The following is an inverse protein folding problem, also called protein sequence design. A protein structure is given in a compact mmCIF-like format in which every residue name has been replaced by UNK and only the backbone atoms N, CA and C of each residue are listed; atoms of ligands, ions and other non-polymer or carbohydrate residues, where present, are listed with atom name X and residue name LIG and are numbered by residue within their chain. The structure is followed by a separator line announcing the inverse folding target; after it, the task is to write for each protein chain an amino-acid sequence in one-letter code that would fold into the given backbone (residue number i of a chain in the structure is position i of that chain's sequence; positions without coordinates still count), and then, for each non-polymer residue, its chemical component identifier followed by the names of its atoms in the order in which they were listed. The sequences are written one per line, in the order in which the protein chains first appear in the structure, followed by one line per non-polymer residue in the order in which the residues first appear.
data_IF_957076154613
#
_entry.id   IF_957076154613
#
_cell.length_a   1.000
_cell.length_b   1.000
_cell.length_c   1.000
_cell.angle_alpha   90.00
_cell.angle_beta   90.00
_cell.angle_gamma   90.00
#
_symmetry.space_group_name_H-M   'P 1'
#
loop_
_entity.id
_entity.type
_entity.pdbx_description
1 polymer ?
#
# COMPACT_ATOMS: atom_id res chain seq x y z
N UNK A 1 -3.39 -1.27 -3.73
CA UNK A 1 -1.95 -1.30 -3.94
C UNK A 1 -1.27 0.06 -2.85
N UNK A 2 -0.64 0.38 -2.41
CA UNK A 2 0.40 0.62 -1.67
C UNK A 2 1.50 1.77 -2.26
N UNK A 3 1.21 2.97 -2.49
CA UNK A 3 2.23 3.28 -3.22
C UNK A 3 3.13 4.44 -2.58
N UNK A 4 4.52 5.11 -3.00
CA UNK A 4 5.00 6.29 -2.36
C UNK A 4 4.49 7.40 -3.01
N UNK A 5 4.11 8.10 -2.15
CA UNK A 5 4.02 10.03 -2.78
C UNK A 5 4.46 10.75 -1.69
N UNK A 6 5.30 12.10 -2.51
CA UNK A 6 5.57 12.84 -1.69
C UNK A 6 5.55 14.32 -2.50
N UNK A 7 5.74 15.08 -1.91
CA UNK A 7 6.05 16.66 -1.84
C UNK A 7 7.39 17.06 -2.76
N UNK A 8 7.52 17.53 -3.85
CA UNK A 8 8.57 17.95 -4.98
C UNK A 8 9.48 18.95 -4.24
N UNK A 9 8.58 19.72 -3.40
CA UNK A 9 9.07 20.89 -3.02
C UNK A 9 9.75 20.83 -1.81
N UNK A 10 9.35 19.92 -1.10
CA UNK A 10 10.08 19.59 0.55
C UNK A 10 11.03 18.60 -0.09
N UNK A 11 11.03 17.99 -1.02
CA UNK A 11 11.80 16.03 -0.81
C UNK A 11 12.83 16.92 -2.15
N UNK A 12 14.25 17.09 -1.41
CA UNK A 12 15.56 16.98 -2.27
C UNK A 12 15.75 16.16 -3.26
N UNK A 13 15.57 14.62 -3.02
CA UNK A 13 16.47 13.52 -3.29
C UNK A 13 15.04 13.16 -4.55
N UNK A 14 15.40 12.62 -5.88
CA UNK A 14 14.37 12.00 -6.83
C UNK A 14 14.15 10.13 -6.30
N UNK A 15 13.10 10.19 -5.19
CA UNK A 15 12.78 8.61 -5.00
C UNK A 15 11.79 8.20 -6.24
N UNK A 16 12.62 6.71 -6.11
CA UNK A 16 12.30 5.72 -7.33
C UNK A 16 12.07 4.89 -6.76
N UNK A 17 12.32 3.76 -5.51
CA UNK A 17 11.71 2.71 -4.85
C UNK A 17 11.73 2.86 -3.52
N UNK A 18 11.22 2.15 -3.09
CA UNK A 18 11.63 1.51 -1.41
C UNK A 18 13.10 1.56 -1.09
N UNK A 19 14.25 1.47 -1.58
CA UNK A 19 15.31 1.74 -0.85
C UNK A 19 15.58 2.98 -0.53
N UNK A 20 15.02 4.31 -1.42
CA UNK A 20 15.08 5.89 -0.96
C UNK A 20 14.52 6.38 0.28
N UNK A 21 13.59 5.37 0.50
CA UNK A 21 12.78 5.89 1.89
C UNK A 21 14.00 5.65 3.06
N UNK A 22 14.89 4.86 3.29
CA UNK A 22 16.01 4.89 4.25
C UNK A 22 17.35 5.99 3.93
N UNK A 23 17.19 7.10 3.15
CA UNK A 23 18.07 8.25 2.87
C UNK A 23 17.87 8.60 3.97
N UNK A 24 18.77 9.36 4.79
CA UNK A 24 18.89 10.40 5.85
C UNK A 24 17.96 11.93 5.91
N UNK A 25 18.20 12.40 4.47
CA UNK A 25 17.71 13.41 4.15
C UNK A 25 16.04 13.46 4.56
N UNK A 26 15.06 12.38 4.29
CA UNK A 26 13.92 11.84 4.91
C UNK A 26 13.90 11.75 6.53
N UNK A 27 14.79 12.49 7.39
CA UNK A 27 14.59 11.86 9.03
C UNK A 27 13.14 12.79 9.40
N UNK A 28 12.54 12.37 10.09
CA UNK A 28 11.19 12.67 10.70
C UNK A 28 10.46 12.80 9.37
N UNK A 29 10.43 12.66 8.58
CA UNK A 29 9.81 12.94 6.98
C UNK A 29 8.20 12.23 6.60
N UNK A 30 8.43 10.86 7.19
CA UNK A 30 7.71 9.75 6.12
C UNK A 30 6.69 9.71 7.62
N UNK A 31 5.16 9.84 6.47
CA UNK A 31 4.39 8.96 6.80
C UNK A 31 3.82 7.75 6.56
N UNK A 32 3.57 6.88 7.69
CA UNK A 32 3.31 5.19 7.04
C UNK A 32 1.89 4.73 7.41
N UNK A 33 1.30 3.35 6.52
CA UNK A 33 0.39 2.99 6.95
C UNK A 33 0.77 1.97 7.92
N UNK A 34 -0.65 2.00 8.64
CA UNK A 34 0.07 1.28 10.06
C UNK A 34 -0.77 -0.72 9.27
N UNK A 35 0.31 -0.62 8.93
CA UNK A 35 0.01 -2.32 8.72
C UNK A 35 1.71 -3.16 8.46
N UNK A 36 2.00 -4.14 9.45
CA UNK A 36 2.67 -5.20 9.37
C UNK A 36 3.67 -5.77 8.66
N UNK A 37 2.16 -6.30 7.80
CA UNK A 37 2.76 -7.14 6.52
C UNK A 37 3.15 -6.21 5.50
N UNK A 38 2.35 -5.27 5.19
CA UNK A 38 2.93 -4.54 3.72
C UNK A 38 4.18 -3.99 4.42
N UNK A 39 4.51 -3.26 5.32
CA UNK A 39 5.88 -2.26 5.58
C UNK A 39 6.88 -3.25 5.90
N UNK A 40 6.26 -4.50 6.80
CA UNK A 40 8.11 -5.63 6.55
C UNK A 40 8.20 -6.20 5.08
N UNK A 41 6.76 -6.26 3.89
CA UNK A 41 6.61 -6.13 2.94
C UNK A 41 7.90 -5.61 1.86
N UNK A 42 7.45 -3.76 2.23
CA UNK A 42 8.45 -3.31 1.09
C UNK A 42 9.70 -3.17 2.07
N UNK A 43 9.71 -3.67 3.20
CA UNK A 43 11.34 -3.76 3.48
C UNK A 43 12.21 -4.66 2.83
N UNK A 44 11.17 -5.96 2.64
CA UNK A 44 11.66 -7.22 2.13
C UNK A 44 12.52 -6.76 0.81
N UNK A 45 11.33 -6.40 -0.30
CA UNK A 45 11.27 -5.76 -1.76
C UNK A 45 12.39 -4.64 -1.57
N UNK A 46 12.88 -3.43 -0.98
CA UNK A 46 14.28 -2.95 -0.51
C UNK A 46 15.84 -3.78 -0.58
N UNK A 47 15.13 -4.76 0.10
CA UNK A 47 16.56 -6.47 0.25
C UNK A 47 16.49 -6.74 -0.85
N UNK A 48 15.62 -6.89 -1.97
CA UNK A 48 15.73 -8.04 -3.08
C UNK A 48 15.03 -9.43 -2.52
N UNK A 49 14.40 -9.29 -1.72
CA UNK A 49 13.48 -10.79 -1.40
C UNK A 49 12.20 -10.23 -1.37
N UNK A 50 11.31 -11.86 -1.20
CA UNK A 50 10.02 -11.68 -1.52
C UNK A 50 8.94 -10.89 -0.40
N UNK A 51 8.04 -10.16 -0.15
CA UNK A 51 7.17 -9.98 0.94
C UNK A 51 6.41 -10.67 1.48
N UNK A 52 6.78 -12.39 0.43
CA UNK A 52 5.84 -13.65 1.07
C UNK A 52 7.01 -14.42 1.55
N UNK A 53 8.50 -13.92 2.69
CA UNK A 53 9.42 -14.33 2.91
C UNK A 53 8.78 -15.41 4.06
N UNK A 54 9.56 -16.92 4.33
CA UNK A 54 8.79 -17.44 4.87
C UNK A 54 10.01 -18.10 5.90
N UNK A 55 11.35 -17.92 5.60
CA UNK A 55 12.77 -18.22 6.13
C UNK A 55 12.66 -17.00 7.41
N UNK A 56 12.63 -17.51 8.27
CA UNK A 56 12.29 -16.82 9.80
C UNK A 56 13.80 -15.61 9.99
N UNK A 57 15.05 -16.29 9.28
CA UNK A 57 16.50 -15.50 9.69
C UNK A 57 16.31 -14.76 8.52
N UNK A 58 15.34 -14.91 7.32
CA UNK A 58 15.70 -13.60 6.74
C UNK A 58 15.07 -12.90 6.57
N UNK A 59 13.82 -12.90 7.72
CA UNK A 59 12.63 -12.12 8.73
C UNK A 59 13.08 -11.24 9.40
N UNK A 60 14.00 -11.84 10.10
CA UNK A 60 14.52 -11.50 11.24
C UNK A 60 15.63 -10.09 11.30
N UNK A 61 16.48 -10.47 9.91
CA UNK A 61 16.98 -9.21 9.06
C UNK A 61 16.19 -7.94 8.49
N UNK A 62 14.96 -8.25 7.74
CA UNK A 62 14.21 -7.32 7.41
C UNK A 62 13.75 -6.20 8.89
N UNK A 63 13.78 -7.24 9.89
CA UNK A 63 13.37 -6.68 10.97
C UNK A 63 14.56 -5.79 11.83
N UNK A 64 15.60 -6.00 11.88
CA UNK A 64 16.77 -5.00 11.77
C UNK A 64 16.87 -4.27 10.75
N UNK A 65 16.93 -4.32 9.68
CA UNK A 65 16.88 -3.43 8.87
C UNK A 65 15.63 -2.06 8.89
N UNK A 66 14.21 -2.52 9.25
CA UNK A 66 12.92 -1.93 9.12
C UNK A 66 13.50 -1.51 10.38
N UNK A 67 14.16 -1.68 11.28
CA UNK A 67 14.73 -0.53 12.44
C UNK A 67 15.43 0.95 12.25
N UNK A 68 16.48 0.72 10.72
CA UNK A 68 17.15 1.55 10.13
C UNK A 68 16.30 2.44 9.58
N UNK A 69 14.79 2.55 8.96
CA UNK A 69 13.82 3.00 9.18
C UNK A 69 13.18 4.06 9.77
N UNK A 70 13.21 3.74 11.23
CA UNK A 70 12.66 4.49 12.92
C UNK A 70 12.79 6.06 12.40
N UNK A 71 14.52 6.32 12.32
CA UNK A 71 14.43 7.93 12.37
C UNK A 71 13.89 8.46 11.28
N UNK A 72 13.64 8.28 10.01
CA UNK A 72 12.41 9.22 8.87
C UNK A 72 11.80 8.85 9.45
N UNK A 73 10.22 8.04 10.32
CA UNK A 73 9.27 8.24 10.20
C UNK A 73 8.79 9.04 10.97
N UNK A 74 7.84 10.04 10.92
CA UNK A 74 7.19 11.08 11.60
C UNK A 74 6.23 10.42 12.33
N UNK A 75 5.37 9.88 11.22
CA UNK A 75 4.11 9.13 12.11
C UNK A 75 3.58 8.42 11.37
N UNK A 76 2.85 7.17 12.31
CA UNK A 76 2.22 6.06 11.45
C UNK A 76 0.90 5.86 11.67
N UNK A 77 -0.13 5.99 10.84
CA UNK A 77 -1.74 5.90 10.82
C UNK A 77 -2.33 5.23 9.60
N UNK A 78 -3.39 4.84 9.74
CA UNK A 78 -4.37 4.12 9.35
C UNK A 78 -4.95 4.55 8.28
N UNK A 79 -6.02 5.33 9.03
CA UNK A 79 -6.77 6.07 7.82
C UNK A 79 -6.60 7.38 7.93
N UNK A 80 -6.46 7.89 6.41
CA UNK A 80 -6.62 9.60 6.06
C UNK A 80 -5.05 9.36 6.16
N UNK A 81 -3.74 8.80 6.19
CA UNK A 81 -2.40 9.20 6.11
C UNK A 81 -2.33 10.54 5.12
N UNK A 82 -2.64 10.49 3.78
CA UNK A 82 -2.44 11.56 3.12
C UNK A 82 -2.79 12.56 3.77
N UNK A 83 -3.70 12.99 4.46
CA UNK A 83 -3.96 14.13 5.57
C UNK A 83 -2.43 14.64 6.24
N UNK A 84 -1.28 13.87 6.27
CA UNK A 84 -0.01 13.88 6.56
C UNK A 84 0.87 14.94 5.95
N UNK A 85 0.34 13.90 4.63
CA UNK A 85 0.83 15.26 3.54
C UNK A 85 0.25 16.72 3.01
N UNK A 86 -1.25 16.43 2.63
CA UNK A 86 -1.35 17.52 2.76
C UNK A 86 -1.61 18.77 3.60
N UNK A 87 -1.26 18.89 4.62
CA UNK A 87 -0.97 19.35 5.84
C UNK A 87 -0.14 19.95 6.17
N UNK A 88 1.29 19.14 5.72
CA UNK A 88 2.49 19.70 5.69
C UNK A 88 3.44 18.80 6.89
N UNK A 89 2.64 17.68 7.74
CA UNK A 89 3.02 17.30 8.72
C UNK A 89 4.24 16.09 8.14
N UNK A 90 4.07 15.58 7.19
CA UNK A 90 5.14 14.78 6.15
C UNK A 90 5.25 15.04 5.00
N UNK A 91 6.29 15.41 4.64
CA UNK A 91 7.20 15.45 2.85
C UNK A 91 6.85 14.14 2.33
N UNK A 92 7.21 12.73 2.66
CA UNK A 92 6.55 11.75 2.45
C UNK A 92 5.75 11.07 2.77
N UNK A 93 4.89 10.04 1.89
CA UNK A 93 3.82 9.46 2.53
C UNK A 93 3.49 7.88 1.89
N UNK A 94 3.58 7.14 2.39
CA UNK A 94 3.09 5.60 1.85
C UNK A 94 2.33 5.45 1.48
N UNK A 95 0.89 5.23 0.86
CA UNK A 95 -0.50 5.56 0.90
C UNK A 95 -0.89 4.22 -0.06
N UNK A 96 -2.50 3.97 -0.01
CA UNK A 96 -2.95 3.14 -0.60
C UNK A 96 -3.57 4.00 -1.96
N UNK A 97 -3.85 3.17 -2.86
CA UNK A 97 -4.85 4.16 -4.52
C UNK A 97 -5.87 4.93 -4.04
N UNK A 98 -6.61 4.58 -3.33
CA UNK A 98 -7.46 5.48 -2.65
C UNK A 98 -7.10 6.82 -1.87
N UNK A 99 -6.15 6.63 -0.78
CA UNK A 99 -5.73 8.03 -0.40
C UNK A 99 -5.17 8.58 -1.36
N UNK A 100 -4.03 8.14 -2.80
CA UNK A 100 -3.39 8.68 -3.29
C UNK A 100 -4.39 9.54 -4.09
N UNK A 101 -5.33 8.94 -4.47
CA UNK A 101 -6.38 9.89 -5.38
C UNK A 101 -6.35 10.97 -4.34
N UNK A 102 -7.10 10.76 -3.29
CA UNK A 102 -7.91 12.17 -2.86
C UNK A 102 -7.17 13.18 -2.48
N UNK A 103 -5.44 12.44 -2.11
CA UNK A 103 -4.68 13.62 -1.97
C UNK A 103 -3.66 14.57 -3.27
N UNK A 104 -4.04 14.04 -4.61
CA UNK A 104 -4.15 14.37 -6.17
C UNK A 104 -5.03 15.05 -6.49
N UNK A 105 -6.32 15.07 -5.95
CA UNK A 105 -7.14 15.69 -6.42
C UNK A 105 -7.29 17.16 -5.39
N UNK A 106 -6.13 17.11 -4.34
CA UNK A 106 -6.35 18.61 -3.58
C UNK A 106 -4.83 19.46 -3.89
N UNK A 107 -3.95 18.38 -3.90
CA UNK A 107 -2.67 18.62 -4.38
C UNK A 107 -1.91 17.68 -6.08
N UNK A 108 -2.49 18.40 -7.03
CA UNK A 108 -2.01 17.80 -7.77
C UNK A 108 -0.88 17.61 -7.93
N UNK A 109 0.10 18.90 -7.85
CA UNK A 109 1.84 19.02 -7.99
C UNK A 109 2.57 17.75 -7.18
N UNK A 110 2.07 16.96 -6.25
CA UNK A 110 2.43 15.74 -5.44
C UNK A 110 3.37 14.48 -6.69
N UNK A 111 3.69 14.19 -6.45
CA UNK A 111 4.52 12.86 -7.02
C UNK A 111 4.33 11.78 -6.33
N UNK A 112 3.62 10.86 -7.27
CA UNK A 112 3.34 9.16 -7.30
C UNK A 112 4.69 8.25 -7.70
N UNK A 113 5.34 7.54 -6.86
CA UNK A 113 6.30 6.82 -7.31
C UNK A 113 5.76 5.70 -7.35
N UNK A 114 5.94 4.74 -8.23
CA UNK A 114 5.90 3.20 -8.77
C UNK A 114 7.39 2.61 -8.30
N UNK A 115 7.49 2.02 -6.98
CA UNK A 115 8.81 1.38 -6.89
C UNK A 115 9.16 0.75 -7.58
N UNK A 116 10.77 0.75 -8.49
CA UNK A 116 11.67 0.20 -9.27
C UNK A 116 11.66 -1.83 -8.67
N UNK A 117 11.60 -1.73 -7.39
CA UNK A 117 12.05 -3.06 -6.74
C UNK A 117 10.41 -3.59 -7.06
N UNK A 118 9.27 -3.33 -7.40
CA UNK A 118 7.97 -3.96 -7.59
C UNK A 118 7.03 -3.36 -7.08
N UNK A 119 6.08 -3.67 -7.01
CA UNK A 119 4.31 -3.71 -5.86
C UNK A 119 4.09 -4.53 -5.14
N UNK A 120 4.17 -4.75 -4.12
CA UNK A 120 3.36 -5.23 -2.86
C UNK A 120 1.92 -4.92 -3.15
N UNK A 121 0.92 -5.84 -3.37
CA UNK A 121 -0.79 -5.86 -2.95
C UNK A 121 -1.73 -6.87 -2.72
N UNK A 122 -3.02 -6.39 -2.15
CA UNK A 122 -3.73 -7.47 -1.92
C UNK A 122 -4.78 -7.43 -2.80
N UNK A 123 -5.40 -8.58 -3.28
CA UNK A 123 -6.67 -8.35 -4.08
C UNK A 123 -7.54 -8.30 -2.58
N UNK A 124 -8.96 -7.73 -2.71
CA UNK A 124 -9.96 -7.68 -1.97
C UNK A 124 -11.29 -8.29 -2.78
N UNK A 125 -11.39 -9.24 -2.12
CA UNK A 125 -12.27 -10.39 -3.10
C UNK A 125 -13.76 -10.55 -1.93
N UNK A 126 -15.00 -10.19 -2.73
CA UNK A 126 -15.85 -10.82 -1.97
C UNK A 126 -16.33 -12.54 -2.35
N UNK A 127 -16.85 -13.08 -1.42
CA UNK A 127 -17.15 -14.59 -1.02
C UNK A 127 -18.65 -14.31 -0.34
N UNK A 128 -19.40 -15.61 -0.48
CA UNK A 128 -20.07 -15.66 -0.38
C UNK A 128 -20.63 -17.65 0.82
N UNK A 129 -20.31 -16.90 2.24
CA UNK A 129 -20.40 -18.08 2.95
C UNK A 129 -20.94 -19.49 2.62
N UNK A 130 -20.55 -20.63 3.12
CA UNK A 130 -21.70 -21.94 2.86
C UNK A 130 -22.74 -21.86 3.70
N UNK A 131 -23.00 -21.15 4.28
CA UNK A 131 -24.35 -20.92 5.14
C UNK A 131 -25.23 -19.93 5.38
N UNK A 132 -24.78 -19.09 3.85
CA UNK A 132 -25.51 -17.98 3.93
C UNK A 132 -26.96 -18.37 3.49
N UNK A 133 -27.85 -17.70 4.11
CA UNK A 133 -29.61 -17.83 4.06
C UNK A 133 -30.05 -17.65 3.04
N UNK A 134 -29.62 -16.90 2.03
CA UNK A 134 -30.03 -16.61 0.77
C UNK A 134 -28.73 -16.26 -0.34
N UNK A 135 -28.27 -17.46 -1.05
CA UNK A 135 -27.17 -17.49 -1.55
C UNK A 135 -27.92 -17.15 -2.80
N UNK A 136 -28.84 -16.93 -3.59
CA UNK A 136 -29.29 -16.61 -4.77
C UNK A 136 -29.22 -15.23 -4.85
N UNK A 137 -30.31 -14.16 -3.80
CA UNK A 137 -29.91 -13.07 -3.40
C UNK A 137 -28.39 -12.65 -3.10
N UNK A 138 -27.59 -13.06 -2.35
CA UNK A 138 -26.13 -12.77 -2.90
C UNK A 138 -25.27 -12.94 -4.36
N UNK A 139 -25.75 -13.87 -5.15
CA UNK A 139 -25.51 -14.25 -6.55
C UNK A 139 -25.86 -12.89 -7.13
N UNK A 140 -27.40 -12.65 -7.05
CA UNK A 140 -27.64 -11.40 -7.67
C UNK A 140 -27.02 -10.39 -7.37
N UNK A 141 -26.99 -9.73 -6.17
CA UNK A 141 -25.94 -8.47 -6.06
C UNK A 141 -24.72 -8.44 -6.39
N UNK A 142 -23.81 -9.58 -6.40
CA UNK A 142 -22.17 -9.91 -7.20
C UNK A 142 -22.48 -9.29 -8.63
N UNK A 143 -23.15 -10.36 -9.26
CA UNK A 143 -23.59 -10.33 -10.62
C UNK A 143 -24.41 -8.34 -10.96
N UNK A 144 -24.60 -8.04 -10.53
CA UNK A 144 -25.51 -6.56 -10.30
C UNK A 144 -23.80 -5.65 -10.59
N UNK A 145 -23.31 -5.85 -9.36
CA UNK A 145 -22.04 -5.05 -8.78
C UNK A 145 -20.74 -4.77 -10.03
N UNK A 146 -21.02 -6.45 -10.25
CA UNK A 146 -19.70 -6.94 -11.77
C UNK A 146 -20.42 -6.23 -12.97
N UNK A 147 -21.67 -4.91 -12.98
CA UNK A 147 -22.03 -4.78 -14.20
C UNK A 147 -20.96 -3.54 -14.48
N UNK A 148 -20.13 -3.38 -15.94
CA UNK A 148 -19.61 -2.70 -16.23
C UNK A 148 -19.50 -0.73 -15.68
N UNK A 149 -20.87 -0.26 -15.43
CA UNK A 149 -21.45 0.62 -15.49
C UNK A 149 -21.49 1.19 -13.66
N UNK A 150 -21.87 0.05 -13.03
CA UNK A 150 -22.03 -0.37 -11.63
C UNK A 150 -20.59 -0.23 -11.57
N UNK A 151 -19.64 -1.23 -11.44
CA UNK A 151 -18.21 -1.32 -11.20
C UNK A 151 -17.85 0.10 -11.04
N UNK A 152 -17.69 0.86 -12.21
CA UNK A 152 -16.88 2.27 -12.58
C UNK A 152 -17.90 3.06 -11.58
N UNK A 153 -18.92 3.09 -11.46
CA UNK A 153 -19.14 3.52 -10.19
C UNK A 153 -18.67 3.65 -8.80
N UNK A 154 -18.80 2.27 -8.47
CA UNK A 154 -17.63 1.46 -7.60
C UNK A 154 -16.80 2.28 -7.37
N UNK A 155 -15.69 2.15 -8.46
CA UNK A 155 -14.23 2.19 -8.47
C UNK A 155 -13.94 3.66 -8.40
N UNK A 156 -14.67 4.27 -8.67
CA UNK A 156 -14.70 6.24 -8.52
C UNK A 156 -15.05 6.44 -7.61
N UNK A 157 -16.00 6.12 -6.83
CA UNK A 157 -15.86 6.28 -5.37
C UNK A 157 -15.26 6.33 -4.42
N UNK A 158 -14.36 4.39 -4.50
CA UNK A 158 -13.71 3.82 -3.48
C UNK A 158 -12.04 4.92 -3.67
N UNK A 159 -12.00 4.96 -4.86
CA UNK A 159 -10.48 5.33 -5.21
C UNK A 159 -9.58 4.24 -5.74
N UNK A 160 -10.39 2.96 -5.36
CA UNK A 160 -8.95 1.79 -5.74
C UNK A 160 -9.39 1.47 -7.45
N UNK A 161 -8.38 0.82 -7.51
CA UNK A 161 -8.00 0.23 -9.49
C UNK A 161 -9.15 -0.92 -9.54
N UNK A 162 -9.23 -0.54 -10.26
CA UNK A 162 -10.60 -1.25 -11.01
C UNK A 162 -10.24 -2.66 -11.05
N UNK A 163 -10.76 -3.88 -10.31
CA UNK A 163 -10.51 -5.29 -11.60
C UNK A 163 -11.34 -5.76 -12.22
N UNK A 164 -12.04 -4.93 -13.23
CA UNK A 164 -13.28 -5.18 -13.92
C UNK A 164 -12.94 -4.15 -15.30
N UNK A 165 -11.95 -5.26 -16.15
CA UNK A 165 -11.59 -4.51 -17.18
C UNK A 165 -12.39 -4.08 -18.46
N UNK A 166 -13.65 -4.59 -18.31
CA UNK A 166 -14.64 -4.12 -18.65
C UNK A 166 -15.18 -2.51 -18.49
N UNK A 167 -14.94 -2.07 -17.57
CA UNK A 167 -15.21 -0.81 -16.95
C UNK A 167 -13.89 -0.11 -16.92
N UNK A 168 -12.79 -0.31 -17.26
CA UNK A 168 -11.13 0.81 -17.73
C UNK A 168 -11.94 2.25 -18.02
N UNK A 169 -13.01 1.68 -19.55
CA UNK A 169 -13.48 2.94 -20.50
C UNK A 169 -14.45 3.66 -19.79
N UNK A 170 -14.83 3.52 -18.25
CA UNK A 170 -15.99 4.49 -17.73
C UNK A 170 -15.04 5.10 -16.32
N UNK A 171 -14.53 4.43 -15.76
CA UNK A 171 -13.67 4.51 -14.59
C UNK A 171 -12.44 6.27 -14.81
N UNK A 172 -12.81 6.71 -13.88
CA UNK A 172 -11.26 7.83 -14.42
C UNK A 172 -10.01 7.27 -14.24
N UNK A 173 -9.30 7.69 -15.65
CA UNK A 173 -8.14 7.02 -16.24
C UNK A 173 -7.05 6.76 -15.54
N UNK A 174 -6.84 7.37 -14.52
CA UNK A 174 -5.88 7.67 -13.06
C UNK A 174 -6.31 6.09 -12.15
N UNK A 175 -7.51 5.61 -12.28
CA UNK A 175 -7.93 4.59 -11.46
C UNK A 175 -7.79 3.10 -12.22
N UNK A 176 -7.31 2.96 -13.71
CA UNK A 176 -6.78 2.09 -14.14
C UNK A 176 -5.81 1.47 -13.81
N UNK A 177 -5.45 0.19 -13.60
CA UNK A 177 -4.22 -0.89 -13.24
C UNK A 177 -3.04 -0.20 -14.15
N UNK A 178 -2.18 0.33 -13.50
CA UNK A 178 -0.74 0.35 -14.64
C UNK A 178 -0.33 -0.59 -15.06
N UNK A 179 -0.09 -0.94 -16.41
CA UNK A 179 1.09 -1.97 -16.84
C UNK A 179 2.15 -3.23 -16.08
N UNK A 180 2.80 -1.64 -15.15
CA UNK A 180 3.72 -1.86 -14.22
C UNK A 180 3.23 -2.57 -12.81
N UNK A 181 2.18 -2.84 -12.74
CA UNK A 181 1.53 -3.31 -11.58
C UNK A 181 1.80 -5.15 -11.83
N UNK A 182 1.49 -5.56 -12.88
CA UNK A 182 1.90 -6.68 -13.23
C UNK A 182 3.31 -7.45 -12.80
N UNK A 183 4.42 -6.61 -12.22
CA UNK A 183 5.67 -6.22 -12.04
C UNK A 183 5.53 -7.09 -10.09
N UNK A 184 4.92 -7.01 -9.92
CA UNK A 184 4.50 -6.61 -8.48
C UNK A 184 4.23 -8.31 -7.71
N UNK A 185 4.02 -8.59 -6.60
CA UNK A 185 3.90 -9.82 -5.68
C UNK A 185 2.42 -9.51 -5.26
N UNK A 186 1.59 -10.49 -5.28
CA UNK A 186 0.23 -10.50 -4.02
C UNK A 186 0.49 -10.64 -2.91
N UNK A 187 0.26 -9.91 -2.11
CA UNK A 187 -0.02 -10.32 -0.49
C UNK A 187 -0.27 -12.05 -0.49
N UNK A 188 0.47 -13.36 0.40
CA UNK A 188 -0.44 -14.27 0.60
C UNK A 188 0.00 -14.55 1.88
N UNK A 189 -0.50 -15.26 2.06
CA UNK A 189 -0.52 -16.02 3.85
C UNK A 189 0.61 -16.70 3.90
N UNK A 190 1.39 -16.78 4.92
CA UNK A 190 2.46 -17.20 5.23
C UNK A 190 2.33 -18.33 6.47
N UNK A 191 3.53 -19.16 7.04
CA UNK A 191 3.34 -19.84 8.27
C UNK A 191 3.12 -19.20 9.27
N UNK A 192 2.85 -19.94 10.21
CA UNK A 192 2.22 -19.43 11.73
C UNK A 192 3.69 -18.74 12.20
N UNK A 193 4.74 -19.42 11.77
CA UNK A 193 6.32 -19.07 12.63
C UNK A 193 6.96 -17.61 11.62
N UNK A 194 6.76 -17.36 10.77
CA UNK A 194 6.70 -16.32 9.55
C UNK A 194 6.18 -14.80 10.10
N UNK A 195 4.84 -15.54 10.31
CA UNK A 195 3.40 -14.40 10.82
C UNK A 195 3.85 -13.90 12.17
N UNK A 196 4.30 -14.88 13.08
CA UNK A 196 4.62 -14.55 14.81
C UNK A 196 6.09 -13.62 14.22
N UNK A 197 7.06 -13.78 13.52
CA UNK A 197 7.95 -12.99 13.31
C UNK A 197 8.34 -11.61 13.25
N UNK A 198 7.17 -11.54 11.67
CA UNK A 198 6.74 -10.51 11.37
C UNK A 198 6.07 -9.46 12.26
N UNK A 199 4.96 -10.08 12.80
CA UNK A 199 4.07 -9.22 13.98
C UNK A 199 5.47 -8.68 14.82
N UNK A 200 6.65 -9.55 15.71
CA UNK A 200 7.55 -8.76 16.32
C UNK A 200 8.17 -7.65 15.46
N UNK A 201 8.64 -7.94 14.52
CA UNK A 201 9.44 -7.07 13.93
C UNK A 201 8.37 -5.52 13.36
N UNK A 202 6.99 -5.67 13.73
CA UNK A 202 6.16 -4.81 13.67
C UNK A 202 6.15 -3.64 15.18
N UNK A 203 6.66 -4.50 15.82
CA UNK A 203 6.09 -4.61 17.39
C UNK A 203 7.24 -3.45 18.12
N UNK A 204 8.09 -3.89 17.39
CA UNK A 204 10.13 -3.14 17.68
C UNK A 204 10.11 -2.13 17.25
N UNK A 205 9.57 -2.07 15.78
CA UNK A 205 9.84 -0.69 14.95
C UNK A 205 9.08 0.22 15.16
N UNK A 206 7.71 -0.06 15.39
CA UNK A 206 7.26 1.10 15.94
C UNK A 206 7.48 1.58 17.42
N UNK A 207 7.99 0.66 18.17
CA UNK A 207 8.65 1.29 19.83
C UNK A 207 9.58 1.93 19.39
N UNK A 208 10.50 1.85 18.00
CA UNK A 208 11.38 2.49 18.10
C UNK A 208 11.35 4.06 17.19
N UNK A 209 10.31 4.21 16.43
CA UNK A 209 9.14 5.09 16.32
C UNK A 209 8.41 6.18 16.77
N UNK A 210 8.66 5.68 18.03
CA UNK A 210 8.08 6.77 19.51
C UNK A 210 9.26 7.35 20.40
#
# INVERSE_FOLDING_TARGET
IPLIVYDPEQVDIDIKGYKDLWDPSLEDSIALTANYRVINGITQLSMGESMNEEDVDVIKKTGEKLLELAPNVRLIQDDNTQNALLNGEASVAFLYTSQVTAALAENPDLKVVYPEEGLGFGIMGMFIPSEAPDKDAAYSFMDYIMQPEVAAKCTDYIGYYSTNKAADELVNPDLVVPDDVTKGEIVQNVSQDADAQYQKNWTEFKAACD
#
